data_IF_311267649231
#
_entry.id   IF_311267649231
#
_cell.length_a   1.000
_cell.length_b   1.000
_cell.length_c   1.000
_cell.angle_alpha   90.00
_cell.angle_beta   90.00
_cell.angle_gamma   90.00
#
_symmetry.space_group_name_H-M   'P 1'
#
loop_
_entity.id
_entity.type
_entity.pdbx_description
1 polymer ?
#
# COMPACT_ATOMS: atom_id res chain seq x y z
N UNK A 1 65.94 -46.15 -33.63
CA UNK A 1 64.61 -45.57 -33.44
C UNK A 1 63.86 -46.56 -33.96
N UNK A 2 63.08 -46.80 -33.44
CA UNK A 2 61.33 -47.40 -33.53
C UNK A 2 60.96 -47.00 -32.24
N UNK A 3 59.65 -46.03 -32.58
CA UNK A 3 59.42 -45.69 -31.47
C UNK A 3 57.81 -46.46 -31.74
N UNK A 4 57.91 -47.07 -30.38
CA UNK A 4 56.25 -48.46 -30.30
C UNK A 4 55.27 -47.32 -29.77
N UNK A 5 54.35 -46.76 -30.08
CA UNK A 5 53.27 -45.92 -30.11
C UNK A 5 52.43 -47.06 -29.10
N UNK A 6 52.43 -47.24 -27.99
CA UNK A 6 50.99 -47.86 -27.14
C UNK A 6 50.03 -46.74 -26.24
N UNK A 7 49.10 -46.93 -27.50
CA UNK A 7 47.88 -46.03 -27.34
C UNK A 7 46.64 -47.09 -26.36
N UNK A 8 46.51 -46.85 -25.22
CA UNK A 8 45.29 -47.66 -24.60
C UNK A 8 44.30 -46.42 -24.88
N UNK A 9 43.14 -47.00 -25.01
CA UNK A 9 41.72 -47.29 -25.18
C UNK A 9 41.15 -45.42 -24.34
N UNK A 10 41.43 -44.16 -24.58
CA UNK A 10 41.06 -43.21 -23.38
C UNK A 10 39.33 -43.45 -24.03
N UNK A 11 38.58 -44.22 -23.53
CA UNK A 11 36.94 -43.74 -23.10
C UNK A 11 36.76 -42.46 -21.89
N UNK A 12 36.64 -41.43 -22.09
CA UNK A 12 35.88 -40.50 -21.93
C UNK A 12 35.18 -40.39 -22.26
N UNK A 13 34.20 -40.96 -22.07
CA UNK A 13 32.66 -40.85 -22.46
C UNK A 13 31.99 -39.48 -21.21
N UNK A 14 31.86 -38.87 -22.18
CA UNK A 14 31.47 -37.65 -21.01
C UNK A 14 29.91 -37.43 -22.09
N UNK A 15 28.68 -38.48 -22.47
CA UNK A 15 27.57 -38.09 -22.62
C UNK A 15 27.05 -37.43 -21.14
N UNK A 16 26.47 -36.27 -21.66
CA UNK A 16 26.06 -35.84 -21.05
C UNK A 16 24.55 -36.35 -21.05
N UNK A 17 24.20 -37.62 -20.09
CA UNK A 17 22.74 -37.90 -20.03
C UNK A 17 21.76 -37.15 -20.29
N UNK A 18 21.20 -37.11 -21.75
CA UNK A 18 19.91 -36.48 -21.58
C UNK A 18 18.81 -36.97 -20.11
N UNK A 19 18.04 -36.17 -19.77
CA UNK A 19 17.00 -36.92 -18.87
C UNK A 19 15.88 -37.74 -20.04
N UNK A 20 15.91 -39.12 -18.25
CA UNK A 20 14.67 -39.64 -19.32
C UNK A 20 13.49 -39.41 -19.20
N UNK A 21 12.04 -39.75 -20.14
CA UNK A 21 11.07 -39.23 -20.39
C UNK A 21 10.19 -39.24 -18.71
N UNK A 22 10.70 -40.20 -18.29
CA UNK A 22 9.91 -39.85 -16.74
C UNK A 22 10.06 -38.39 -15.77
N UNK A 23 11.52 -38.48 -15.60
CA UNK A 23 11.88 -36.95 -15.27
C UNK A 23 10.99 -35.77 -15.90
N UNK A 24 11.29 -35.89 -17.19
CA UNK A 24 10.63 -34.95 -18.08
C UNK A 24 9.09 -34.38 -17.63
N UNK A 25 8.21 -35.98 -17.33
CA UNK A 25 6.84 -35.92 -16.99
C UNK A 25 6.73 -35.28 -15.48
N UNK A 26 7.59 -36.21 -14.52
CA UNK A 26 7.88 -35.22 -13.26
C UNK A 26 8.16 -33.92 -13.58
N UNK A 27 9.06 -33.29 -13.98
CA UNK A 27 9.12 -32.05 -13.96
C UNK A 27 8.03 -31.20 -14.32
N UNK A 28 7.17 -31.64 -15.74
CA UNK A 28 5.73 -31.14 -16.04
C UNK A 28 5.23 -30.56 -14.84
N UNK A 29 4.60 -32.50 -13.73
CA UNK A 29 3.94 -32.28 -12.98
C UNK A 29 4.14 -31.48 -12.21
N UNK A 30 5.39 -31.31 -11.54
CA UNK A 30 5.85 -30.37 -11.13
C UNK A 30 5.74 -29.36 -11.08
N UNK A 31 5.43 -28.46 -12.22
CA UNK A 31 5.20 -27.13 -12.90
C UNK A 31 3.89 -27.21 -12.47
N UNK A 32 3.23 -27.87 -12.75
CA UNK A 32 1.64 -27.58 -13.26
C UNK A 32 1.15 -27.65 -11.79
N UNK A 33 1.73 -28.37 -11.00
CA UNK A 33 1.69 -28.05 -9.57
C UNK A 33 2.24 -26.81 -8.53
N UNK A 34 3.09 -26.21 -9.13
CA UNK A 34 3.24 -24.59 -8.96
C UNK A 34 2.39 -23.36 -9.31
N UNK A 35 2.12 -23.93 -10.49
CA UNK A 35 1.18 -22.74 -11.05
C UNK A 35 -0.36 -23.17 -10.45
N UNK A 36 -0.64 -23.95 -10.50
CA UNK A 36 -1.97 -24.66 -9.64
C UNK A 36 -2.06 -23.38 -8.00
N UNK A 37 -0.85 -23.97 -7.51
CA UNK A 37 -0.84 -23.38 -6.27
C UNK A 37 -0.65 -21.83 -6.35
N UNK A 38 0.07 -21.41 -7.31
CA UNK A 38 0.32 -19.96 -7.36
C UNK A 38 -1.42 -19.07 -7.88
N UNK A 39 -1.70 -19.78 -8.85
CA UNK A 39 -3.57 -19.43 -8.38
C UNK A 39 -4.06 -19.17 -7.46
N UNK A 40 -4.08 -20.81 -6.48
CA UNK A 40 -4.90 -20.49 -5.36
C UNK A 40 -4.58 -19.71 -4.61
N UNK A 41 -3.26 -19.34 -4.42
CA UNK A 41 -2.73 -18.22 -3.64
C UNK A 41 -3.46 -16.66 -3.89
N UNK A 42 -3.19 -16.36 -4.85
CA UNK A 42 -3.67 -15.13 -5.77
C UNK A 42 -5.38 -15.44 -5.43
N UNK A 43 -5.92 -16.23 -5.63
CA UNK A 43 -7.96 -16.23 -5.62
C UNK A 43 -8.12 -16.26 -4.03
N UNK A 44 -7.10 -16.66 -3.20
CA UNK A 44 -7.23 -16.72 -1.48
C UNK A 44 -6.79 -15.18 -1.14
N UNK A 45 -5.94 -14.44 -2.01
CA UNK A 45 -5.43 -13.38 -1.31
C UNK A 45 -6.85 -11.71 -2.15
N UNK A 46 -7.30 -12.40 -3.11
CA UNK A 46 -8.88 -12.02 -3.77
C UNK A 46 -10.02 -11.93 -2.93
N UNK A 47 -10.00 -12.94 -1.86
CA UNK A 47 -11.38 -12.89 -0.88
C UNK A 47 -11.01 -12.54 0.45
N UNK A 48 -9.67 -12.27 1.03
CA UNK A 48 -9.29 -11.48 2.51
C UNK A 48 -8.99 -9.73 1.87
N UNK A 49 -8.98 -9.31 0.90
CA UNK A 49 -8.64 -8.24 0.28
C UNK A 49 -10.42 -7.44 0.65
N UNK A 50 -9.51 -6.23 1.81
CA UNK A 50 -10.42 -5.11 2.56
C UNK A 50 -11.48 -4.79 1.23
N UNK A 51 -12.49 -4.64 1.43
CA UNK A 51 -13.92 -4.17 0.27
C UNK A 51 -13.68 -2.88 -0.06
N UNK A 52 -12.85 -1.99 1.16
CA UNK A 52 -12.09 -0.80 0.55
C UNK A 52 -11.29 -0.51 -0.06
N UNK A 53 -10.76 -1.42 0.29
CA UNK A 53 -9.02 -1.27 -0.86
C UNK A 53 -9.46 -2.18 -2.20
N UNK A 54 -10.60 -2.85 -2.39
CA UNK A 54 -10.92 -3.15 -3.62
C UNK A 54 -11.51 -1.68 -4.64
N UNK A 55 -12.27 -1.20 -3.97
CA UNK A 55 -13.13 0.08 -4.18
C UNK A 55 -12.46 0.70 -4.45
N UNK A 56 -11.26 1.50 -3.53
CA UNK A 56 -10.13 2.57 -3.80
C UNK A 56 -9.37 2.51 -4.91
N UNK A 57 -8.93 1.06 -5.44
CA UNK A 57 -8.19 0.75 -6.51
C UNK A 57 -9.20 0.99 -7.44
N UNK A 58 -10.34 -0.11 -7.38
CA UNK A 58 -11.05 -0.19 -9.25
C UNK A 58 -11.35 1.30 -9.55
N UNK A 59 -11.64 2.46 -8.62
CA UNK A 59 -11.75 4.02 -9.00
C UNK A 59 -10.70 4.29 -9.83
N UNK A 60 -9.17 4.02 -9.65
CA UNK A 60 -7.79 4.80 -9.70
C UNK A 60 -7.58 3.78 -11.52
N UNK A 61 -8.13 2.79 -11.18
CA UNK A 61 -7.80 1.75 -12.21
C UNK A 61 -8.77 2.05 -13.27
N UNK A 62 -9.85 2.35 -13.43
CA UNK A 62 -10.13 3.06 -14.14
C UNK A 62 -10.08 4.42 -15.02
N UNK A 63 -9.32 5.22 -14.13
CA UNK A 63 -8.84 6.36 -14.47
C UNK A 63 -7.71 5.96 -15.37
N UNK A 64 -6.49 4.65 -15.40
CA UNK A 64 -6.05 4.27 -15.61
C UNK A 64 -6.33 3.68 -17.32
N UNK A 65 -7.03 3.02 -17.30
CA UNK A 65 -7.83 2.69 -18.44
C UNK A 65 -8.86 3.88 -19.63
N UNK A 66 -9.26 4.69 -19.03
CA UNK A 66 -9.23 6.06 -19.57
C UNK A 66 -8.04 6.59 -20.22
N UNK A 67 -7.33 6.99 -19.49
CA UNK A 67 -6.26 7.34 -19.81
C UNK A 67 -5.84 6.58 -21.07
N UNK A 68 -5.42 5.39 -21.04
CA UNK A 68 -5.09 4.39 -22.01
C UNK A 68 -5.80 4.25 -23.66
N UNK A 69 -6.77 5.01 -22.92
CA UNK A 69 -8.05 4.88 -24.51
C UNK A 69 -7.20 5.68 -25.35
N UNK A 70 -6.60 6.86 -25.08
CA UNK A 70 -5.58 7.45 -25.90
C UNK A 70 -4.37 7.19 -26.53
N UNK A 71 -5.21 6.33 -27.40
CA UNK A 71 -3.43 6.02 -28.12
C UNK A 71 -1.82 6.62 -29.08
N UNK A 72 -2.19 8.00 -28.49
CA UNK A 72 -1.12 8.95 -28.41
C UNK A 72 -0.30 8.85 -27.28
N UNK A 73 -0.79 8.03 -26.40
CA UNK A 73 -0.28 8.43 -24.79
C UNK A 73 -0.18 6.99 -24.44
N UNK A 74 -0.64 6.21 -25.21
CA UNK A 74 -0.88 4.61 -24.76
C UNK A 74 -1.17 4.16 -26.40
N UNK A 75 0.39 3.81 -26.47
CA UNK A 75 0.02 2.33 -27.93
C UNK A 75 -0.14 1.20 -27.32
N UNK A 76 0.67 0.88 -26.82
CA UNK A 76 0.24 -0.75 -26.09
C UNK A 76 -0.56 -0.90 -25.50
N UNK A 77 -1.87 0.06 -25.25
CA UNK A 77 -3.36 -0.05 -24.64
C UNK A 77 -2.89 -0.09 -23.27
N UNK A 78 -3.17 -0.68 -22.74
CA UNK A 78 -3.61 -1.19 -20.87
C UNK A 78 -2.49 -1.73 -19.92
N UNK A 79 -1.36 -2.18 -20.88
CA UNK A 79 -0.30 -2.66 -20.34
C UNK A 79 0.51 -1.50 -19.58
N UNK A 80 0.98 -2.35 -18.21
CA UNK A 80 1.67 -1.62 -17.16
C UNK A 80 3.14 -1.79 -17.30
N UNK A 81 3.86 -0.53 -17.31
CA UNK A 81 5.50 -0.94 -17.07
C UNK A 81 6.05 0.04 -16.55
N UNK A 82 7.37 0.39 -15.79
CA UNK A 82 7.71 1.49 -15.10
C UNK A 82 7.82 2.84 -15.54
N UNK A 83 8.13 2.85 -16.69
CA UNK A 83 8.16 4.25 -17.01
C UNK A 83 6.91 4.82 -17.88
N UNK A 84 5.62 3.78 -18.08
CA UNK A 84 4.61 4.47 -18.61
C UNK A 84 3.30 4.71 -16.88
N UNK A 85 3.82 3.69 -16.41
CA UNK A 85 3.24 4.47 -14.82
C UNK A 85 3.54 5.96 -14.29
N UNK A 86 4.73 5.73 -14.57
CA UNK A 86 5.79 7.01 -14.23
C UNK A 86 4.85 8.74 -15.32
N UNK A 87 5.04 8.39 -16.37
CA UNK A 87 4.47 8.76 -17.62
C UNK A 87 2.71 9.86 -16.88
N UNK A 88 2.14 8.35 -16.65
CA UNK A 88 0.28 8.95 -16.36
C UNK A 88 0.40 9.11 -14.90
N UNK A 89 1.27 9.43 -13.99
CA UNK A 89 1.62 9.81 -13.04
C UNK A 89 1.71 11.56 -12.95
N UNK A 90 2.43 12.00 -13.73
CA UNK A 90 2.59 13.19 -14.74
C UNK A 90 1.75 13.42 -15.17
N UNK A 91 1.68 13.05 -16.25
CA UNK A 91 0.97 13.62 -17.40
C UNK A 91 -0.94 14.06 -16.91
N UNK A 92 -1.23 12.85 -16.60
CA UNK A 92 -3.02 12.85 -15.56
C UNK A 92 -2.88 12.81 -14.37
N UNK A 93 -2.25 12.08 -13.65
CA UNK A 93 -2.84 11.98 -12.25
C UNK A 93 -2.54 13.46 -11.49
N UNK A 94 -1.36 13.90 -11.65
CA UNK A 94 -0.67 15.32 -10.92
C UNK A 94 -1.71 16.20 -11.64
N UNK A 95 -2.04 16.25 -12.68
CA UNK A 95 -2.53 17.87 -13.33
C UNK A 95 -4.14 17.20 -13.33
N UNK A 96 -4.87 16.53 -12.70
CA UNK A 96 -6.24 16.32 -12.56
C UNK A 96 -6.24 16.97 -11.03
N UNK A 97 -5.32 16.75 -10.73
CA UNK A 97 -5.17 17.10 -8.71
C UNK A 97 -6.38 16.59 -8.21
N UNK A 98 -6.61 17.17 -6.61
CA UNK A 98 -7.60 16.49 -6.20
C UNK A 98 -8.93 16.50 -6.38
N UNK A 99 -9.44 15.35 -6.37
CA UNK A 99 -10.94 15.85 -6.90
C UNK A 99 -12.32 16.78 -5.98
N UNK A 100 -11.93 16.41 -4.43
CA UNK A 100 -12.70 16.94 -3.74
C UNK A 100 -12.19 17.80 -2.90
N UNK A 101 -10.85 18.30 -2.61
CA UNK A 101 -10.37 19.48 -2.14
C UNK A 101 -10.02 20.41 -3.57
N UNK A 102 -10.63 21.79 -3.57
CA UNK A 102 -10.09 22.40 -4.37
C UNK A 102 -9.59 24.01 -3.65
N UNK A 103 -8.97 24.33 -4.20
CA UNK A 103 -7.97 25.86 -3.93
C UNK A 103 -8.74 27.01 -3.93
N UNK A 104 -8.63 27.94 -3.15
CA UNK A 104 -9.57 29.17 -3.04
C UNK A 104 -9.79 29.65 -4.58
N UNK A 105 -9.01 29.26 -5.64
CA UNK A 105 -9.41 30.05 -6.76
C UNK A 105 -10.70 29.02 -8.06
N UNK A 106 -10.86 28.09 -7.05
CA UNK A 106 -11.35 26.77 -7.53
C UNK A 106 -10.99 25.46 -8.48
N UNK A 107 -9.49 25.73 -8.36
CA UNK A 107 -8.66 24.97 -9.43
C UNK A 107 -8.26 24.06 -8.00
N UNK A 108 -7.99 22.15 -9.29
CA UNK A 108 -8.07 20.88 -8.13
C UNK A 108 -6.89 21.77 -7.10
N UNK A 109 -6.85 21.50 -5.93
CA UNK A 109 -5.65 21.23 -4.63
C UNK A 109 -4.42 20.39 -5.30
N UNK A 110 -3.78 20.21 -5.08
CA UNK A 110 -2.78 19.46 -5.79
C UNK A 110 -2.67 17.93 -4.72
N UNK A 111 -1.88 17.07 -5.61
CA UNK A 111 -2.28 15.40 -5.14
C UNK A 111 -0.75 15.44 -3.85
N UNK A 112 -1.55 15.04 -3.05
CA UNK A 112 -0.32 14.93 -1.76
C UNK A 112 0.07 12.73 -2.13
N UNK A 113 1.45 13.03 -1.29
CA UNK A 113 2.36 11.99 -1.59
C UNK A 113 1.16 10.43 -1.56
N UNK A 114 0.60 10.54 -0.51
CA UNK A 114 -0.27 8.77 -0.15
C UNK A 114 -0.98 9.07 -1.30
N UNK A 115 -2.01 9.96 -1.81
CA UNK A 115 -2.77 9.91 -3.10
C UNK A 115 -2.00 9.78 -4.18
N UNK A 116 -0.87 10.06 -4.53
CA UNK A 116 -0.06 9.63 -5.57
C UNK A 116 0.70 7.82 -5.32
N UNK A 117 0.74 7.60 -4.21
CA UNK A 117 1.00 6.27 -4.11
C UNK A 117 -0.14 5.52 -4.16
N UNK A 118 -1.20 5.98 -3.64
CA UNK A 118 -2.54 5.12 -4.17
C UNK A 118 -2.72 4.64 -5.33
N UNK A 119 -2.52 5.35 -6.10
CA UNK A 119 -2.33 5.00 -7.89
C UNK A 119 -1.31 4.63 -8.26
N UNK A 120 0.10 4.50 -7.80
CA UNK A 120 1.22 3.39 -8.14
C UNK A 120 0.86 1.88 -7.35
N UNK A 121 -0.12 1.92 -6.32
CA UNK A 121 -0.59 0.76 -5.79
C UNK A 121 -1.64 0.26 -6.55
N UNK A 122 -2.06 0.76 -6.62
CA UNK A 122 -3.81 0.50 -7.57
C UNK A 122 -3.78 0.07 -9.23
N UNK A 123 -2.11 0.31 -9.81
CA UNK A 123 -1.83 0.49 -10.82
C UNK A 123 -0.99 -0.98 -11.15
N UNK A 124 0.11 -0.58 -9.50
CA UNK A 124 0.42 -2.38 -9.65
C UNK A 124 0.24 -3.54 -9.41
N UNK A 125 -1.24 -3.36 -9.31
CA UNK A 125 -2.38 -4.26 -8.92
C UNK A 125 -2.82 -4.94 -10.02
N UNK A 126 -2.73 -3.86 -11.18
CA UNK A 126 -3.28 -4.32 -12.39
C UNK A 126 -2.03 -4.97 -13.10
N UNK A 127 -1.08 -4.65 -12.56
CA UNK A 127 0.07 -5.11 -13.31
C UNK A 127 0.50 -6.85 -13.02
N UNK A 128 0.25 -7.17 -11.89
CA UNK A 128 0.01 -8.04 -10.94
C UNK A 128 -1.16 -8.96 -11.66
N UNK A 129 -2.30 -8.58 -12.12
CA UNK A 129 -3.27 -9.38 -12.89
C UNK A 129 -2.56 -9.48 -14.25
N UNK A 130 -1.81 -8.75 -15.26
CA UNK A 130 -1.23 -8.67 -16.00
C UNK A 130 -0.33 -10.10 -16.56
N UNK A 131 0.29 -9.96 -15.39
CA UNK A 131 1.56 -11.24 -15.36
C UNK A 131 1.32 -12.48 -14.91
N UNK A 132 0.01 -12.20 -13.93
CA UNK A 132 -0.77 -13.53 -13.96
C UNK A 132 -1.35 -14.30 -14.71
N UNK A 133 -1.74 -13.85 -15.73
CA UNK A 133 -2.50 -13.48 -17.02
C UNK A 133 -1.32 -13.75 -18.25
N UNK A 134 -0.69 -13.28 -17.91
CA UNK A 134 0.30 -14.07 -19.08
C UNK A 134 0.54 -12.93 -20.23
N UNK A 135 -0.78 -11.33 -20.09
CA UNK A 135 -0.05 -10.72 -21.23
C UNK A 135 1.08 -9.59 -21.02
N UNK A 136 1.67 -9.70 -19.88
CA UNK A 136 2.65 -8.88 -19.56
C UNK A 136 3.77 -9.37 -19.28
N UNK A 137 4.41 -9.23 -20.04
CA UNK A 137 5.97 -9.72 -19.80
C UNK A 137 7.13 -8.80 -19.68
N UNK A 138 7.17 -7.26 -19.07
CA UNK A 138 7.90 -6.38 -18.85
C UNK A 138 8.18 -6.75 -17.19
N UNK A 139 9.15 -7.16 -16.40
CA UNK A 139 9.83 -7.00 -15.49
C UNK A 139 9.36 -6.19 -13.81
N UNK A 140 8.89 -4.98 -13.92
CA UNK A 140 8.45 -4.41 -12.95
C UNK A 140 7.89 -3.85 -13.20
N UNK A 141 6.29 -3.27 -12.77
CA UNK A 141 5.85 -1.83 -12.60
C UNK A 141 6.07 -0.56 -11.72
N UNK A 142 6.65 -1.44 -10.95
CA UNK A 142 7.04 0.16 -10.17
C UNK A 142 8.39 -0.02 -9.86
N UNK A 143 9.70 0.59 -10.49
CA UNK A 143 11.29 0.55 -10.80
C UNK A 143 11.55 1.98 -10.70
N UNK A 144 13.02 1.64 -11.19
CA UNK A 144 13.31 3.03 -10.81
C UNK A 144 12.72 4.51 -10.91
N UNK A 145 12.12 4.69 -11.95
CA UNK A 145 11.86 5.56 -12.28
C UNK A 145 10.88 6.32 -11.92
N UNK A 146 9.84 5.26 -11.62
CA UNK A 146 8.83 5.70 -10.37
C UNK A 146 8.94 5.88 -9.29
N UNK A 147 10.40 4.87 -8.81
CA UNK A 147 10.98 5.41 -7.73
C UNK A 147 11.30 7.25 -7.39
N UNK A 148 12.05 7.63 -8.49
CA UNK A 148 12.63 8.49 -8.58
C UNK A 148 11.10 9.81 -8.47
N UNK A 149 10.53 9.49 -9.83
CA UNK A 149 9.78 10.70 -10.01
C UNK A 149 9.08 10.99 -7.90
N UNK A 150 8.58 9.72 -7.16
CA UNK A 150 7.72 9.69 -6.29
C UNK A 150 8.99 10.66 -5.11
N UNK A 151 10.35 10.42 -5.27
CA UNK A 151 11.48 11.11 -4.37
C UNK A 151 11.39 12.57 -5.10
N UNK A 152 11.49 12.85 -6.50
CA UNK A 152 11.30 14.13 -6.61
C UNK A 152 9.84 14.87 -6.20
N UNK A 153 8.88 14.43 -6.43
CA UNK A 153 7.85 14.88 -5.63
C UNK A 153 7.67 15.35 -4.46
N UNK A 154 8.23 14.09 -3.85
CA UNK A 154 7.71 14.27 -1.96
C UNK A 154 9.26 15.86 -1.99
N UNK A 155 10.75 15.93 -2.05
CA UNK A 155 10.93 17.30 -2.33
C UNK A 155 10.62 18.43 -3.08
N UNK A 156 9.71 18.49 -3.69
CA UNK A 156 9.00 19.27 -4.59
C UNK A 156 8.25 20.13 -3.37
N UNK A 157 7.14 19.21 -2.90
CA UNK A 157 6.20 19.23 -1.62
C UNK A 157 7.19 19.56 -0.59
N UNK A 158 8.13 19.26 -0.26
CA UNK A 158 9.40 20.06 0.61
C UNK A 158 10.14 21.13 0.44
N UNK A 159 9.97 21.48 -0.80
CA UNK A 159 10.34 22.71 -0.87
C UNK A 159 9.38 24.06 -1.21
N UNK A 160 7.99 23.18 -1.77
CA UNK A 160 7.45 24.62 -1.79
C UNK A 160 6.91 24.86 0.08
N UNK A 161 6.69 24.19 0.87
CA UNK A 161 6.05 24.03 1.97
C UNK A 161 6.95 24.79 2.86
N UNK A 162 8.47 24.85 2.60
CA UNK A 162 9.65 25.68 3.13
C UNK A 162 9.44 27.25 2.09
N UNK A 163 8.88 27.23 1.26
CA UNK A 163 9.30 28.75 0.31
C UNK A 163 7.99 29.08 0.74
N UNK A 164 6.97 28.64 1.38
CA UNK A 164 5.46 29.06 1.66
C UNK A 164 5.74 29.38 2.98
N UNK A 165 6.58 29.02 3.63
CA UNK A 165 6.85 29.27 5.09
C UNK A 165 5.39 28.51 5.56
N UNK A 166 5.05 27.20 5.44
CA UNK A 166 3.76 26.29 5.94
C UNK A 166 4.33 26.03 7.17
N UNK A 167 3.39 26.67 8.03
CA UNK A 167 3.42 26.55 9.32
C UNK A 167 3.81 24.69 10.25
N UNK A 168 4.89 23.91 10.50
CA UNK A 168 5.28 22.76 10.47
C UNK A 168 4.19 22.52 12.16
N UNK A 169 3.87 23.23 12.66
CA UNK A 169 3.76 23.68 14.21
C UNK A 169 1.71 22.64 14.05
N UNK A 170 1.60 23.03 12.69
CA UNK A 170 0.04 22.37 12.50
C UNK A 170 -0.20 21.30 12.33
N UNK A 171 -1.33 20.76 12.85
CA UNK A 171 -2.02 19.47 13.02
C UNK A 171 -1.09 18.33 13.88
N UNK A 172 -0.48 18.93 15.30
CA UNK A 172 0.53 18.43 15.61
C UNK A 172 -0.36 18.42 17.21
N UNK A 173 0.17 17.40 18.26
CA UNK A 173 -0.35 17.29 19.39
C UNK A 173 -0.67 18.14 19.93
N UNK A 174 -0.27 19.48 20.32
CA UNK A 174 -0.98 21.48 20.61
C UNK A 174 -2.35 22.02 19.86
N UNK A 175 -2.84 20.99 18.67
CA UNK A 175 -3.61 21.44 17.87
C UNK A 175 -5.04 20.27 18.17
N UNK A 176 -5.05 19.99 19.51
CA UNK A 176 -5.60 18.53 20.15
C UNK A 176 -6.81 19.57 20.74
N UNK A 177 -7.78 18.98 21.20
CA UNK A 177 -8.76 19.47 22.54
C UNK A 177 -8.41 19.84 23.75
N UNK A 178 -8.75 20.69 23.94
CA UNK A 178 -8.40 21.67 25.49
C UNK A 178 -9.11 20.37 26.62
N UNK A 179 -8.84 20.62 27.71
CA UNK A 179 -9.37 19.62 28.82
C UNK A 179 -10.81 20.50 28.83
N UNK A 180 -11.31 21.73 28.56
CA UNK A 180 -12.51 21.72 28.84
C UNK A 180 -13.45 21.27 27.32
N UNK A 181 -12.69 21.37 26.49
CA UNK A 181 -13.08 20.82 24.99
C UNK A 181 -13.92 19.25 25.67
N UNK A 182 -12.40 18.62 25.91
CA UNK A 182 -13.02 17.27 26.12
C UNK A 182 -13.58 17.12 27.16
N UNK A 183 -14.04 17.81 28.15
CA UNK A 183 -15.23 17.40 28.96
C UNK A 183 -16.77 17.77 28.22
N UNK A 184 -16.42 18.93 27.20
CA UNK A 184 -17.68 18.92 26.52
C UNK A 184 -18.16 18.01 26.08
N UNK A 185 -17.04 17.60 25.16
CA UNK A 185 -17.57 16.34 24.06
C UNK A 185 -17.91 15.36 24.77
N UNK A 186 -17.38 14.73 26.47
CA UNK A 186 -17.68 14.10 27.26
C UNK A 186 -19.31 13.99 27.72
N UNK A 187 -19.71 15.52 28.26
CA UNK A 187 -20.71 15.74 28.47
C UNK A 187 -22.13 15.76 27.36
N UNK A 188 -21.53 16.18 26.14
CA UNK A 188 -22.59 15.91 24.75
C UNK A 188 -22.66 14.71 24.74
N UNK A 189 -22.06 13.65 24.67
CA UNK A 189 -22.47 12.13 24.34
C UNK A 189 -23.86 11.67 25.22
N UNK A 190 -22.96 11.98 27.23
CA UNK A 190 -23.86 11.67 28.40
C UNK A 190 -25.18 12.29 28.19
N UNK A 191 -25.52 13.75 27.81
CA UNK A 191 -26.24 13.94 27.71
C UNK A 191 -27.75 13.46 26.86
N UNK A 192 -27.40 13.06 25.81
CA UNK A 192 -27.68 12.15 24.95
C UNK A 192 -28.38 10.97 25.05
N UNK A 193 -28.31 10.69 26.42
CA UNK A 193 -28.80 9.13 26.84
C UNK A 193 -29.20 8.14 26.08
N UNK A 194 -28.59 7.53 25.27
CA UNK A 194 -28.97 6.36 24.00
C UNK A 194 -27.78 5.59 23.93
N UNK A 195 -28.29 4.54 23.33
CA UNK A 195 -26.80 3.50 23.06
C UNK A 195 -26.09 4.15 22.23
N UNK A 196 -26.13 4.43 21.67
CA UNK A 196 -25.52 4.71 20.23
C UNK A 196 -24.43 6.09 20.75
N UNK A 197 -25.22 7.08 21.40
CA UNK A 197 -24.20 8.13 22.30
C UNK A 197 -23.11 7.55 22.84
N UNK A 198 -24.17 6.38 23.82
CA UNK A 198 -22.65 5.88 24.54
C UNK A 198 -21.80 4.90 24.08
N UNK A 199 -22.05 4.31 22.81
CA UNK A 199 -21.21 3.42 21.98
C UNK A 199 -20.10 4.25 21.22
N UNK A 200 -20.32 6.11 20.89
CA UNK A 200 -19.37 6.84 20.31
C UNK A 200 -18.73 7.30 21.41
N UNK A 201 -19.02 7.16 21.97
CA UNK A 201 -18.70 7.90 23.89
C UNK A 201 -17.23 6.68 23.97
N UNK A 202 -17.58 5.49 23.66
CA UNK A 202 -16.71 4.77 24.52
C UNK A 202 -15.34 4.43 23.30
N UNK A 203 -16.02 4.70 21.86
CA UNK A 203 -15.04 4.88 20.63
C UNK A 203 -13.92 5.80 20.96
N UNK A 204 -14.68 7.03 20.96
CA UNK A 204 -14.11 8.27 20.97
C UNK A 204 -12.73 8.19 22.65
N UNK A 205 -13.02 7.52 23.58
CA UNK A 205 -12.42 7.29 24.58
C UNK A 205 -11.37 6.28 24.46
N UNK A 206 -11.77 5.23 23.93
CA UNK A 206 -10.70 4.33 23.43
C UNK A 206 -9.49 4.55 22.39
N UNK A 207 -10.08 5.55 21.17
CA UNK A 207 -9.27 6.20 20.33
C UNK A 207 -8.38 7.29 21.38
N UNK A 208 -9.02 8.09 22.05
CA UNK A 208 -8.09 8.93 22.81
C UNK A 208 -7.40 8.10 23.78
N UNK A 209 -7.56 7.34 24.91
CA UNK A 209 -6.59 6.93 25.91
C UNK A 209 -6.04 5.69 25.07
N UNK A 210 -6.37 5.10 24.37
CA UNK A 210 -5.17 3.84 23.77
C UNK A 210 -4.43 4.43 22.45
N UNK A 211 -4.71 5.60 22.07
CA UNK A 211 -4.21 6.10 20.87
C UNK A 211 -4.48 5.39 19.20
N UNK A 212 -5.80 4.57 19.31
CA UNK A 212 -6.20 3.26 18.93
C UNK A 212 -7.18 4.06 17.16
N UNK A 213 -6.54 4.10 16.01
CA UNK A 213 -7.53 4.21 15.02
C UNK A 213 -8.99 3.79 14.84
N UNK A 214 -9.58 4.15 13.98
CA UNK A 214 -11.06 3.70 14.32
C UNK A 214 -11.04 2.29 13.44
N UNK A 215 -10.28 1.97 12.55
CA UNK A 215 -10.03 0.70 12.39
C UNK A 215 -9.86 -0.54 13.40
N UNK A 216 -8.83 -0.07 14.57
CA UNK A 216 -8.28 -0.91 15.32
C UNK A 216 -9.78 -0.75 16.69
N UNK A 217 -9.83 0.54 16.35
CA UNK A 217 -11.28 0.54 17.63
C UNK A 217 -12.81 0.00 17.16
N UNK A 218 -13.04 -0.26 15.60
CA UNK A 218 -14.54 -0.86 15.34
C UNK A 218 -14.20 -2.71 15.27
N UNK A 219 -12.53 -2.65 15.04
CA UNK A 219 -12.26 -4.05 15.13
C UNK A 219 -12.18 -4.60 16.53
N UNK A 220 -12.24 -4.39 17.31
CA UNK A 220 -11.58 -4.48 18.95
C UNK A 220 -13.24 -5.85 19.40
N UNK A 221 -12.74 -6.80 19.85
CA UNK A 221 -13.86 -7.07 20.10
C UNK A 221 -13.80 -7.45 21.92
N UNK A 222 -14.74 -8.02 22.48
CA UNK A 222 -14.93 -8.32 24.10
C UNK A 222 -13.30 -9.13 24.52
N UNK A 223 -13.09 -9.98 23.84
CA UNK A 223 -11.73 -11.12 23.98
C UNK A 223 -10.66 -10.28 23.98
N UNK A 224 -10.14 -9.19 23.14
CA UNK A 224 -9.02 -8.29 23.46
C UNK A 224 -8.92 -7.05 24.42
N UNK A 225 -9.89 -7.04 24.99
CA UNK A 225 -10.05 -6.19 26.46
C UNK A 225 -9.55 -7.07 27.69
N UNK A 226 -8.36 -7.80 28.04
CA UNK A 226 -8.33 -8.34 29.58
C UNK A 226 -7.56 -6.84 30.60
N UNK A 227 -8.04 -7.78 31.87
CA UNK A 227 -7.84 -6.66 33.18
C UNK A 227 -6.40 -7.16 33.40
N UNK A 228 -5.72 -6.34 33.90
CA UNK A 228 -4.38 -6.68 34.35
C UNK A 228 -3.84 -5.38 35.75
N UNK A 229 -3.69 -6.12 36.71
CA UNK A 229 -3.40 -5.50 37.70
C UNK A 229 -1.85 -4.95 37.68
N UNK A 230 -1.56 -3.49 37.51
CA UNK A 230 -0.25 -2.64 37.47
C UNK A 230 0.09 -2.20 38.51
N UNK A 231 0.74 -3.41 39.21
CA UNK A 231 1.94 -3.10 40.52
C UNK A 231 2.57 -1.48 40.59
N UNK A 232 2.35 -0.72 41.43
CA UNK A 232 3.00 0.48 41.63
C UNK A 232 2.60 1.88 40.56
N UNK A 233 1.47 1.28 39.61
CA UNK A 233 0.51 2.44 39.05
C UNK A 233 -0.78 3.09 39.76
N UNK A 234 -0.49 3.70 41.00
CA UNK A 234 -1.32 4.61 41.65
C UNK A 234 -1.29 5.95 40.94
N UNK A 235 -2.34 6.88 41.31
CA UNK A 235 -2.69 8.32 41.24
C UNK A 235 -1.32 8.91 41.76
N UNK A 236 -0.49 9.12 40.25
CA UNK A 236 0.97 10.02 40.74
C UNK A 236 0.39 11.22 41.97
N UNK A 237 1.07 11.18 43.23
CA UNK A 237 0.74 12.11 43.88
C UNK A 237 1.33 13.77 42.93
N UNK A 238 0.30 14.11 42.82
CA UNK A 238 0.58 15.62 42.21
C UNK A 238 1.53 16.56 43.38
N UNK A 239 2.46 16.72 43.52
CA UNK A 239 2.84 18.04 44.79
C UNK A 239 2.23 19.02 43.82
N UNK A 240 1.45 20.09 44.07
CA UNK A 240 0.96 21.12 43.85
C UNK A 240 2.26 22.53 44.81
N UNK A 241 3.23 22.84 43.75
CA UNK A 241 4.06 24.03 44.01
C UNK A 241 3.38 24.98 44.38
N UNK A 242 2.78 25.52 45.49
CA UNK A 242 2.16 27.04 45.74
C UNK A 242 3.84 27.72 45.38
N UNK A 243 3.57 28.45 44.71
CA UNK A 243 4.11 29.55 44.73
C UNK A 243 3.40 31.42 44.13
#
# INVERSE_FOLDING_TARGET
>A
MSYDSNAGPSTRDNGIALPDAEHYEDMIRARLAMDKNMQMVIAENQTYRPKNTTAAYKSKQREWFEWCANKEKAADGAIVYDAKLAFFLKDYALTRGNKFKKNADGSPAPLGRESVLAYVKAVVDLYHQQVEAGFNKHTMARGPIVKRFLDTHTKKETRRKRTEYEDRGKNTLNDGYTDQELLRINQYFLVQNNIFSLRNKVCFSMSHAMLMRSETALGTQLPDLLIMELKNQGPSSCFAIGC
#
